data_IF_698986540553
#
_entry.id   IF_698986540553
#
_cell.length_a   1.000
_cell.length_b   1.000
_cell.length_c   1.000
_cell.angle_alpha   90.00
_cell.angle_beta   90.00
_cell.angle_gamma   90.00
#
_symmetry.space_group_name_H-M   'P 1'
#
loop_
_entity.id
_entity.type
_entity.pdbx_description
1 polymer ?
#
# COMPACT_ATOMS: atom_id res chain seq x y z
N UNK A 1 38.47 4.56 -18.40
CA UNK A 1 38.82 4.09 -17.28
C UNK A 1 38.68 4.51 -15.98
N UNK A 2 38.77 5.90 -15.36
CA UNK A 2 38.70 6.51 -13.94
C UNK A 2 37.59 6.53 -13.67
N UNK A 3 36.73 7.45 -14.67
CA UNK A 3 35.60 7.59 -14.63
C UNK A 3 34.70 6.24 -14.10
N UNK A 4 34.63 4.92 -14.75
CA UNK A 4 34.03 4.10 -14.59
C UNK A 4 34.44 3.72 -13.27
N UNK A 5 35.65 3.83 -12.66
CA UNK A 5 35.89 3.32 -11.06
C UNK A 5 34.91 4.15 -10.11
N UNK A 6 35.48 5.90 -10.28
CA UNK A 6 34.31 6.84 -10.31
C UNK A 6 32.84 6.65 -9.81
N UNK A 7 32.52 6.04 -10.92
CA UNK A 7 30.73 5.57 -10.53
C UNK A 7 30.74 4.47 -9.96
N UNK A 8 31.21 3.05 -10.15
CA UNK A 8 30.95 2.26 -9.17
C UNK A 8 31.51 2.11 -7.68
N UNK A 9 32.42 3.52 -7.58
CA UNK A 9 32.82 3.48 -6.37
C UNK A 9 31.31 4.28 -5.22
N UNK A 10 30.86 5.44 -6.58
CA UNK A 10 29.70 6.05 -6.07
C UNK A 10 28.30 5.47 -6.01
N UNK A 11 28.64 4.29 -6.94
CA UNK A 11 27.28 3.35 -6.58
C UNK A 11 27.60 2.36 -4.92
N UNK A 12 28.85 2.02 -4.84
CA UNK A 12 29.06 0.83 -4.04
C UNK A 12 29.23 1.93 -2.24
N UNK A 13 29.03 3.30 -2.29
CA UNK A 13 29.02 4.47 -1.32
C UNK A 13 27.32 4.46 -1.04
N UNK A 14 26.83 4.34 -2.39
CA UNK A 14 25.53 4.01 -2.27
C UNK A 14 24.48 2.94 -1.73
N UNK A 15 25.34 2.23 -0.90
CA UNK A 15 25.24 0.74 -0.92
C UNK A 15 24.95 0.11 -0.02
N UNK A 16 25.91 0.92 1.26
CA UNK A 16 26.60 0.72 2.55
C UNK A 16 25.87 1.82 3.33
N UNK A 17 24.61 2.24 3.60
CA UNK A 17 23.89 2.79 4.25
C UNK A 17 22.88 1.95 5.13
N UNK A 18 23.06 1.29 6.15
CA UNK A 18 22.59 0.08 7.22
C UNK A 18 21.41 1.13 7.87
N UNK A 19 20.34 1.12 7.72
CA UNK A 19 19.59 2.56 7.64
C UNK A 19 18.23 1.62 8.44
N UNK A 20 18.02 1.60 9.87
CA UNK A 20 16.65 0.99 10.18
C UNK A 20 15.70 1.72 10.61
N UNK A 21 14.57 1.75 9.48
CA UNK A 21 13.21 2.81 9.10
C UNK A 21 12.02 2.17 9.40
N UNK A 22 11.29 2.63 10.03
CA UNK A 22 10.15 2.26 10.04
C UNK A 22 9.22 2.06 8.90
N UNK A 23 9.08 1.42 8.24
CA UNK A 23 8.40 1.23 6.92
C UNK A 23 6.51 1.15 6.88
N UNK A 24 5.69 2.22 6.61
CA UNK A 24 4.52 2.05 6.56
C UNK A 24 4.02 0.60 5.95
N UNK A 25 2.81 0.02 6.33
CA UNK A 25 2.35 -1.70 5.79
C UNK A 25 2.30 -2.00 4.40
N UNK A 26 2.46 -2.66 3.98
CA UNK A 26 3.04 -3.36 2.49
C UNK A 26 2.14 -4.52 2.27
N UNK A 27 1.42 -3.95 1.44
CA UNK A 27 -0.02 -5.08 0.66
C UNK A 27 0.74 -5.87 -0.59
N UNK A 28 0.25 -7.45 -0.42
CA UNK A 28 1.06 -8.10 -1.53
C UNK A 28 -0.24 -8.14 -2.77
N UNK A 29 -1.29 -7.77 -2.17
CA UNK A 29 -2.79 -7.65 -2.52
C UNK A 29 -2.87 -5.88 -3.02
N UNK A 30 -1.89 -5.43 -3.42
CA UNK A 30 -2.36 -3.81 -3.57
C UNK A 30 -2.65 -3.72 -4.50
N UNK A 31 -3.16 -4.14 -5.67
CA UNK A 31 -3.85 -3.41 -6.60
C UNK A 31 -5.56 -3.85 -6.08
N UNK A 32 -5.54 -4.30 -5.13
CA UNK A 32 -7.37 -4.06 -4.11
C UNK A 32 -6.97 -3.33 -3.34
N UNK A 33 -6.00 -2.56 -3.18
CA UNK A 33 -5.89 -1.57 -2.15
C UNK A 33 -5.51 -0.04 -2.88
N UNK A 34 -5.42 -0.30 -3.90
CA UNK A 34 -4.72 1.58 -5.00
C UNK A 34 -5.07 2.46 -4.06
N UNK A 35 -6.41 2.75 -3.27
CA UNK A 35 -7.01 4.41 -3.03
C UNK A 35 -6.16 4.53 -1.67
N UNK A 36 -5.78 3.27 -1.23
CA UNK A 36 -5.01 3.81 0.08
C UNK A 36 -3.61 4.03 -0.66
N UNK A 37 -2.92 3.56 -1.47
CA UNK A 37 -1.50 4.18 -1.81
C UNK A 37 -1.45 5.59 -2.66
N UNK A 38 -2.58 5.62 -3.40
CA UNK A 38 -2.84 6.66 -4.46
C UNK A 38 -4.33 7.43 -4.58
N UNK A 39 -4.17 8.61 -4.08
CA UNK A 39 -5.22 9.37 -4.08
C UNK A 39 -6.16 9.51 -5.38
N UNK A 40 -4.98 9.82 -6.08
CA UNK A 40 -5.71 9.88 -7.69
C UNK A 40 -6.48 8.44 -7.93
N UNK A 41 -6.49 7.33 -7.53
CA UNK A 41 -7.20 6.07 -7.78
C UNK A 41 -8.88 6.78 -7.39
N UNK A 42 -9.04 7.25 -6.70
CA UNK A 42 -10.47 7.97 -6.48
C UNK A 42 -11.69 7.77 -7.41
N UNK A 43 -12.45 7.10 -7.55
CA UNK A 43 -13.72 7.05 -7.99
C UNK A 43 -13.07 7.04 -9.58
N UNK A 44 -11.68 6.12 -9.71
CA UNK A 44 -11.66 5.36 -11.64
C UNK A 44 -12.13 4.27 -11.49
N UNK A 45 -12.99 3.47 -10.79
CA UNK A 45 -13.41 2.35 -10.80
C UNK A 45 -15.33 2.66 -11.46
N UNK A 46 -15.65 3.69 -11.22
CA UNK A 46 -16.88 4.46 -12.00
C UNK A 46 -17.88 3.81 -11.06
N UNK A 47 -17.75 3.15 -10.35
CA UNK A 47 -18.91 2.73 -9.43
C UNK A 47 -18.51 2.82 -7.64
N UNK A 48 -19.28 3.00 -7.02
CA UNK A 48 -19.08 2.74 -5.34
C UNK A 48 -17.96 1.67 -5.03
N UNK A 49 -17.20 1.68 -4.56
CA UNK A 49 -16.16 0.54 -4.12
C UNK A 49 -15.42 0.70 -3.07
N UNK A 50 -16.04 -0.67 -2.19
CA UNK A 50 -15.43 -0.95 -0.74
C UNK A 50 -14.79 -1.52 -0.62
N UNK A 51 -13.95 -1.78 -0.09
CA UNK A 51 -12.52 -2.54 0.09
C UNK A 51 -12.17 -2.76 1.22
N UNK A 52 -12.10 -4.00 2.16
CA UNK A 52 -11.38 -4.51 3.41
C UNK A 52 -10.48 -5.20 2.83
N UNK A 53 -9.30 -4.72 3.91
CA UNK A 53 -7.78 -6.04 3.37
C UNK A 53 -7.15 -5.87 4.82
N UNK A 54 -7.08 -7.37 5.48
CA UNK A 54 -6.01 -7.49 6.65
C UNK A 54 -5.40 -8.44 6.33
N UNK A 55 -4.15 -8.10 6.89
CA UNK A 55 -2.88 -8.89 6.95
C UNK A 55 -2.20 -9.10 8.08
N UNK A 56 -1.73 -10.23 8.17
CA UNK A 56 -0.95 -10.49 9.46
C UNK A 56 0.94 -11.08 8.79
N UNK A 57 1.64 -10.60 9.09
CA UNK A 57 2.81 -10.61 9.13
C UNK A 57 3.51 -11.73 9.61
N UNK A 58 4.76 -12.37 9.19
CA UNK A 58 5.59 -13.25 10.31
C UNK A 58 4.92 -14.00 11.01
N UNK A 59 4.28 -15.13 11.13
CA UNK A 59 3.37 -15.73 11.77
C UNK A 59 4.06 -16.27 12.65
N UNK A 60 3.82 -16.37 14.10
CA UNK A 60 4.36 -17.05 15.26
C UNK A 60 5.28 -16.19 15.80
N UNK A 61 5.75 -14.95 15.29
CA UNK A 61 6.86 -13.99 15.84
C UNK A 61 6.18 -12.79 16.83
N UNK A 62 6.48 -13.05 17.84
CA UNK A 62 5.21 -12.23 18.75
C UNK A 62 5.52 -10.69 18.55
N UNK A 63 4.70 -10.24 18.15
CA UNK A 63 4.18 -8.57 18.42
C UNK A 63 4.40 -8.68 16.77
N UNK A 64 4.35 -9.47 16.22
CA UNK A 64 4.58 -8.92 14.53
C UNK A 64 3.69 -7.99 13.32
N UNK A 65 3.38 -7.62 12.94
CA UNK A 65 2.89 -6.40 11.99
C UNK A 65 1.03 -7.34 11.65
N UNK A 66 0.19 -6.53 12.40
CA UNK A 66 -1.14 -6.74 11.75
C UNK A 66 -1.70 -5.67 11.50
N UNK A 67 -2.14 -5.18 9.83
CA UNK A 67 -2.61 -4.66 9.18
C UNK A 67 -4.36 -5.06 8.71
N UNK A 68 -5.24 -3.87 9.33
CA UNK A 68 -6.57 -3.74 8.76
C UNK A 68 -6.92 -2.22 7.99
N UNK A 69 -7.18 -2.46 6.61
CA UNK A 69 -7.59 -0.95 5.83
C UNK A 69 -9.12 -1.39 5.53
N UNK A 70 -9.60 -0.20 5.79
CA UNK A 70 -10.99 -0.19 4.97
C UNK A 70 -10.96 1.35 3.66
N UNK A 71 -11.04 0.56 2.86
CA UNK A 71 -11.32 2.02 2.22
C UNK A 71 -12.70 1.89 0.93
N UNK A 72 -13.28 3.11 1.09
CA UNK A 72 -14.36 3.41 0.30
C UNK A 72 -14.12 4.83 -0.61
N UNK A 73 -14.54 4.33 -2.05
CA UNK A 73 -13.89 5.46 -3.16
C UNK A 73 -15.75 5.42 -4.08
N UNK A 74 -16.06 6.43 -4.60
CA UNK A 74 -16.61 6.58 -5.93
C UNK A 74 -16.95 7.78 -6.59
N UNK A 75 -16.88 8.04 -7.70
CA UNK A 75 -16.93 9.20 -8.10
C UNK A 75 -18.37 9.82 -8.60
N UNK A 76 -18.05 11.11 -8.25
CA UNK A 76 -19.16 12.38 -8.01
C UNK A 76 -19.04 13.05 -9.21
N UNK A 77 -19.91 12.82 -10.20
CA UNK A 77 -19.98 13.83 -11.23
C UNK A 77 -19.31 12.35 -12.60
N UNK A 78 -18.88 13.40 -13.46
CA UNK A 78 -17.99 13.04 -14.54
C UNK A 78 -16.22 13.34 -14.51
N UNK A 79 -15.43 13.97 -13.32
CA UNK A 79 -14.78 14.28 -13.40
C UNK A 79 -13.96 13.96 -12.00
N UNK A 80 -14.63 14.20 -10.71
CA UNK A 80 -14.24 14.11 -9.20
C UNK A 80 -14.69 12.32 -9.20
N UNK A 81 -13.51 12.34 -8.19
CA UNK A 81 -13.65 11.21 -7.38
C UNK A 81 -13.24 11.36 -5.60
N UNK A 82 -13.69 10.59 -5.33
CA UNK A 82 -14.10 10.91 -3.41
C UNK A 82 -13.94 9.59 -3.12
N UNK A 83 -12.88 9.78 -2.01
CA UNK A 83 -12.84 8.84 -1.44
C UNK A 83 -12.32 8.75 0.19
N UNK A 84 -12.70 7.90 1.18
CA UNK A 84 -11.91 7.62 2.93
C UNK A 84 -11.48 6.46 2.74
N UNK A 85 -10.56 6.58 3.37
CA UNK A 85 -9.99 5.44 3.83
C UNK A 85 -9.40 5.45 5.52
N UNK A 86 -9.48 4.19 6.14
CA UNK A 86 -8.83 3.86 7.82
C UNK A 86 -8.12 2.88 7.44
N UNK A 87 -6.91 2.63 7.99
CA UNK A 87 -5.63 1.85 8.23
C UNK A 87 -5.86 1.56 9.44
N UNK A 88 -5.60 0.43 10.30
CA UNK A 88 -5.39 -0.10 11.43
C UNK A 88 -3.64 -0.77 11.32
N UNK A 89 -3.05 -0.29 12.16
CA UNK A 89 -1.60 -0.89 12.13
C UNK A 89 -0.99 -1.03 13.57
N UNK A 90 -0.40 -2.43 13.92
CA UNK A 90 -0.35 -2.91 14.62
C UNK A 90 0.92 -3.45 14.94
N UNK A 91 2.02 -3.17 15.75
CA UNK A 91 3.69 -3.22 15.84
C UNK A 91 3.86 -3.69 16.76
N UNK A 92 4.17 -4.66 17.58
CA UNK A 92 4.53 -5.11 19.06
C UNK A 92 3.51 -4.12 19.82
N UNK A 93 4.08 -3.25 20.58
CA UNK A 93 2.99 -2.14 21.58
C UNK A 93 2.74 -1.34 21.07
N UNK A 94 3.35 -0.66 19.29
CA UNK A 94 2.82 0.56 19.05
C UNK A 94 0.87 0.16 18.19
N UNK A 95 0.52 0.98 18.17
CA UNK A 95 -0.68 0.86 17.50
C UNK A 95 -1.07 2.20 16.59
N UNK A 96 -1.23 2.18 15.37
CA UNK A 96 -0.91 3.13 14.37
C UNK A 96 -1.98 3.38 13.38
N UNK A 97 -3.25 4.48 13.86
CA UNK A 97 -4.71 4.77 13.02
C UNK A 97 -4.85 5.66 12.33
N UNK A 98 -4.60 5.65 10.92
CA UNK A 98 -4.73 6.46 10.26
C UNK A 98 -6.24 6.28 9.45
N UNK A 99 -6.54 7.16 9.25
CA UNK A 99 -8.23 8.44 8.60
C UNK A 99 -7.80 8.81 7.46
N UNK A 100 -8.22 8.65 6.60
CA UNK A 100 -8.13 9.70 5.12
C UNK A 100 -9.28 10.31 4.52
N UNK A 101 -9.49 11.53 4.02
CA UNK A 101 -10.27 11.69 2.91
C UNK A 101 -9.05 12.19 1.14
N UNK A 102 -9.80 11.55 0.53
CA UNK A 102 -9.53 11.67 -0.92
C UNK A 102 -10.32 12.60 -1.58
N UNK A 103 -9.29 13.45 -2.69
CA UNK A 103 -10.37 13.66 -3.52
C UNK A 103 -9.16 13.72 -4.85
N UNK A 104 -9.79 13.69 -5.98
CA UNK A 104 -9.22 12.92 -7.34
C UNK A 104 -10.31 13.83 -8.24
N UNK A 105 -9.20 14.42 -9.59
CA UNK A 105 -10.00 15.57 -10.65
C UNK A 105 -9.01 14.18 -11.87
N UNK A 106 -10.11 14.11 -12.86
CA UNK A 106 -9.73 13.26 -13.91
C UNK A 106 -10.03 13.60 -15.08
N UNK A 107 -8.86 14.05 -15.88
CA UNK A 107 -8.83 14.54 -17.43
C UNK A 107 -9.08 13.42 -18.32
N UNK A 108 -10.12 13.86 -19.18
CA UNK A 108 -9.98 12.67 -20.37
C UNK A 108 -8.85 13.08 -21.42
N UNK A 109 -7.93 12.49 -21.92
CA UNK A 109 -6.67 12.49 -22.37
C UNK A 109 -6.83 12.24 -24.17
N UNK A 110 -7.29 10.60 -24.01
CA UNK A 110 -7.87 10.29 -25.52
C UNK A 110 -9.10 9.49 -25.20
N UNK A 111 -9.81 9.19 -26.31
CA UNK A 111 -10.70 8.27 -26.28
C UNK A 111 -11.24 6.73 -25.63
N UNK A 112 -9.57 6.81 -24.70
CA UNK A 112 -9.70 5.80 -23.19
C UNK A 112 -8.59 5.92 -22.78
N UNK A 113 -7.90 6.78 -22.58
CA UNK A 113 -7.01 7.58 -22.02
C UNK A 113 -7.72 8.77 -20.87
N UNK A 114 -7.11 8.46 -19.48
CA UNK A 114 -7.80 9.14 -18.35
C UNK A 114 -6.29 9.37 -17.48
N UNK A 115 -6.18 10.53 -17.27
CA UNK A 115 -5.17 11.28 -16.45
C UNK A 115 -6.21 12.37 -15.10
N UNK A 116 -5.77 11.44 -14.01
CA UNK A 116 -6.24 11.56 -12.28
C UNK A 116 -4.97 12.75 -11.49
N UNK A 117 -5.38 13.46 -11.61
CA UNK A 117 -4.59 14.00 -10.35
C UNK A 117 -5.72 13.78 -8.34
N UNK A 118 -4.78 13.67 -7.76
CA UNK A 118 -5.05 13.29 -6.67
C UNK A 118 -4.51 14.08 -5.51
N UNK A 119 -5.96 14.37 -4.13
CA UNK A 119 -5.35 15.09 -3.38
C UNK A 119 -5.28 14.08 -1.74
N UNK A 120 -4.98 13.56 -1.00
CA UNK A 120 -5.34 13.33 0.38
C UNK A 120 -4.82 13.88 1.77
N UNK A 121 -5.67 14.19 2.31
CA UNK A 121 -5.48 14.73 3.89
C UNK A 121 -6.56 13.81 4.79
N UNK A 122 -5.35 14.03 5.54
CA UNK A 122 -6.40 13.19 7.27
C UNK A 122 -5.35 12.94 8.77
N UNK A 123 -5.51 11.76 9.71
CA UNK A 123 -5.11 12.36 10.65
C UNK A 123 -4.27 11.06 10.97
N UNK A 124 -3.21 10.95 11.42
CA UNK A 124 -2.43 9.34 12.37
C UNK A 124 -2.97 10.09 13.64
N UNK A 125 -3.20 8.50 14.12
CA UNK A 125 -3.35 8.30 15.63
C UNK A 125 -2.42 7.41 16.38
N UNK A 126 -1.57 7.97 17.22
CA UNK A 126 -0.74 6.95 17.69
C UNK A 126 -0.53 6.40 18.77
N UNK A 127 -0.75 5.26 19.75
CA UNK A 127 -0.66 4.61 20.86
C UNK A 127 0.03 3.77 21.15
N UNK A 128 0.72 4.19 22.52
CA UNK A 128 1.57 3.08 22.95
C UNK A 128 1.08 2.27 24.05
N UNK A 129 1.25 0.51 23.88
CA UNK A 129 0.25 -0.33 24.89
C UNK A 129 1.34 -0.04 25.88
N UNK A 130 1.54 0.45 26.96
CA UNK A 130 2.72 0.25 27.71
C UNK A 130 2.24 -1.12 28.65
N UNK A 131 1.00 -1.57 29.35
CA UNK A 131 1.07 -2.77 29.92
C UNK A 131 2.00 -4.25 29.18
N UNK A 132 2.00 -3.77 27.70
CA UNK A 132 2.94 -4.77 27.23
C UNK A 132 4.33 -4.65 26.91
N UNK A 133 4.39 -3.33 27.49
CA UNK A 133 6.11 -2.77 28.16
C UNK A 133 6.63 -3.53 29.11
N UNK A 134 7.12 -4.95 29.27
CA UNK A 134 7.41 -5.47 30.89
C UNK A 134 8.41 -4.25 31.64
N UNK A 135 9.00 -3.20 31.45
CA UNK A 135 9.87 -2.86 32.15
C UNK A 135 9.79 -2.14 33.76
N UNK A 136 10.05 -3.03 34.54
CA UNK A 136 10.51 -2.52 35.64
C UNK A 136 10.31 -0.99 36.11
N UNK A 137 11.18 -0.57 34.74
CA UNK A 137 11.50 0.91 35.34
C UNK A 137 10.14 2.39 34.57
N UNK A 138 9.87 2.77 35.27
CA UNK A 138 8.82 3.47 34.94
C UNK A 138 9.78 5.25 34.53
N UNK A 139 10.50 4.76 33.31
CA UNK A 139 11.09 5.74 32.62
C UNK A 139 10.10 6.93 32.17
N UNK A 140 10.14 7.91 32.60
CA UNK A 140 9.16 8.80 31.87
C UNK A 140 9.44 9.41 30.39
N UNK A 141 10.14 8.75 29.87
CA UNK A 141 10.82 8.45 28.54
C UNK A 141 9.70 8.31 27.24
N UNK A 142 8.58 7.06 27.64
CA UNK A 142 7.24 6.77 27.19
C UNK A 142 6.14 8.16 27.19
N UNK A 143 6.00 8.65 28.23
CA UNK A 143 5.09 9.22 28.26
C UNK A 143 4.56 10.32 27.11
N UNK A 144 5.75 10.78 25.99
CA UNK A 144 5.44 11.67 25.34
C UNK A 144 5.06 10.86 23.80
N UNK A 145 4.94 9.54 24.35
CA UNK A 145 4.35 8.99 22.38
C UNK A 145 3.12 8.55 22.95
N UNK A 146 2.38 8.90 23.93
CA UNK A 146 1.12 8.20 24.10
C UNK A 146 0.12 9.54 23.68
N UNK A 147 -1.01 8.59 22.77
CA UNK A 147 -1.93 9.37 22.41
C UNK A 147 -1.34 10.47 21.11
N UNK A 148 -0.73 10.73 20.37
CA UNK A 148 -0.38 11.57 19.28
C UNK A 148 -1.52 11.68 18.44
N UNK A 149 -2.05 12.87 18.26
CA UNK A 149 -2.66 13.16 16.55
C UNK A 149 -1.17 14.13 15.54
N UNK A 150 -1.47 13.51 14.66
CA UNK A 150 -0.31 13.96 13.84
C UNK A 150 -1.30 14.52 12.62
N UNK A 151 -1.74 15.48 11.99
CA UNK A 151 -1.67 15.49 10.29
C UNK A 151 -1.36 15.10 9.58
N UNK A 152 -1.47 14.80 8.52
CA UNK A 152 -0.83 14.11 6.95
C UNK A 152 -1.92 14.45 5.93
N UNK A 153 -0.98 14.75 5.04
CA UNK A 153 -1.08 15.43 3.55
C UNK A 153 -0.62 14.16 2.67
N UNK A 154 -1.15 14.30 1.50
CA UNK A 154 -0.69 13.24 0.10
C UNK A 154 -1.07 13.87 -1.16
N UNK A 155 -0.45 13.77 -2.20
CA UNK A 155 -0.85 13.56 -3.23
C UNK A 155 -0.39 12.03 -4.81
N UNK A 156 -0.85 12.07 -5.48
CA UNK A 156 -0.37 11.55 -6.59
C UNK A 156 -1.24 11.75 -7.52
N UNK A 157 -0.66 11.37 -8.71
CA UNK A 157 -1.30 10.70 -10.17
C UNK A 157 -1.27 9.29 -10.54
N UNK A 158 -2.23 9.44 -11.48
CA UNK A 158 -2.80 8.28 -11.91
C UNK A 158 -3.26 8.46 -13.26
N UNK A 159 -2.15 8.02 -14.42
CA UNK A 159 -2.95 7.41 -15.27
C UNK A 159 -3.29 6.31 -16.20
N UNK A 160 -4.58 5.82 -16.57
CA UNK A 160 -5.37 4.75 -17.04
C UNK A 160 -6.10 4.73 -18.20
N UNK A 161 -5.94 3.70 -19.01
CA UNK A 161 -7.06 3.36 -19.60
C UNK A 161 -8.01 1.64 -19.69
N UNK A 162 -8.31 1.36 -20.56
CA UNK A 162 -8.81 -0.12 -21.00
C UNK A 162 -8.35 -1.03 -20.30
N UNK A 163 -6.76 -1.17 -20.99
CA UNK A 163 -5.52 -2.08 -20.83
C UNK A 163 -4.51 -2.17 -19.87
N UNK A 164 -4.28 -0.20 -19.18
CA UNK A 164 -3.26 -0.25 -18.75
C UNK A 164 -2.89 0.67 -18.02
N UNK A 165 -2.23 0.71 -16.45
CA UNK A 165 -2.20 2.13 -16.18
C UNK A 165 -1.47 2.32 -15.61
N UNK A 166 -0.64 3.77 -15.04
CA UNK A 166 0.52 3.96 -14.18
C UNK A 166 -0.04 5.12 -13.48
N UNK A 167 0.58 4.79 -11.96
CA UNK A 167 0.37 5.43 -10.74
C UNK A 167 1.82 6.17 -10.46
N UNK A 168 1.95 7.43 -9.75
CA UNK A 168 2.98 7.67 -9.17
C UNK A 168 2.40 8.24 -7.68
N UNK A 169 3.03 8.37 -6.45
CA UNK A 169 2.03 8.89 -5.28
C UNK A 169 2.70 8.62 -4.29
N UNK A 170 2.45 10.01 -2.84
CA UNK A 170 3.10 10.14 -1.89
C UNK A 170 1.70 10.33 -1.01
N UNK A 171 1.57 9.26 -0.61
CA UNK A 171 0.25 9.37 0.29
C UNK A 171 -0.01 9.71 1.83
N UNK A 172 1.67 10.00 2.30
CA UNK A 172 2.21 10.27 3.41
C UNK A 172 3.04 11.68 3.37
N UNK A 173 2.83 12.84 2.97
CA UNK A 173 3.97 13.92 3.01
C UNK A 173 4.43 14.05 4.13
N UNK A 174 3.75 14.57 5.29
CA UNK A 174 4.46 15.29 6.48
C UNK A 174 5.02 14.18 7.17
N UNK A 175 6.38 14.68 7.17
CA UNK A 175 7.30 13.92 8.20
C UNK A 175 7.09 14.39 9.52
N UNK A 176 6.66 14.01 10.72
CA UNK A 176 6.31 14.38 11.91
C UNK A 176 7.20 13.54 12.61
N UNK A 177 8.45 14.25 13.12
CA UNK A 177 9.02 14.34 14.06
C UNK A 177 8.83 14.39 15.34
N UNK A 178 9.22 13.39 15.99
CA UNK A 178 8.60 13.19 17.61
C UNK A 178 10.39 13.72 18.25
N UNK A 179 10.40 14.89 18.93
CA UNK A 179 11.83 15.07 19.66
C UNK A 179 11.63 14.56 21.12
N UNK A 180 12.68 13.83 21.67
CA UNK A 180 12.68 13.66 23.46
C UNK A 180 14.27 14.40 23.55
N UNK A 181 13.52 15.67 24.68
CA UNK A 181 15.22 15.85 25.20
C UNK A 181 15.35 15.33 26.25
N UNK A 182 15.61 14.23 27.07
CA UNK A 182 16.34 13.99 28.37
C UNK A 182 17.64 13.89 28.84
N UNK A 183 18.07 14.31 29.72
CA UNK A 183 19.70 14.78 30.05
C UNK A 183 20.32 14.83 29.16
N UNK A 184 20.27 15.93 28.03
CA UNK A 184 21.09 15.96 26.84
C UNK A 184 21.00 14.82 26.04
N UNK A 185 20.29 13.72 25.94
CA UNK A 185 19.93 13.09 24.53
C UNK A 185 19.09 13.19 24.49
N UNK A 186 19.16 13.15 22.45
CA UNK A 186 17.66 13.50 21.99
C UNK A 186 17.69 12.60 21.26
N UNK A 187 16.76 12.28 21.00
CA UNK A 187 15.96 10.52 20.62
C UNK A 187 15.35 11.21 19.58
N UNK A 188 15.12 11.04 18.29
CA UNK A 188 14.36 11.90 17.34
C UNK A 188 13.65 10.14 16.30
N UNK A 189 12.22 10.15 16.71
CA UNK A 189 11.60 8.94 15.62
C UNK A 189 10.69 10.34 14.69
N UNK A 190 10.88 9.63 13.59
CA UNK A 190 10.29 10.50 12.42
C UNK A 190 9.37 9.22 11.56
N UNK A 191 8.16 9.99 10.96
CA UNK A 191 7.35 9.41 9.78
C UNK A 191 8.64 9.80 9.11
N UNK A 192 8.55 8.57 8.13
CA UNK A 192 9.06 8.34 6.70
C UNK A 192 8.08 8.99 5.38
N UNK A 193 8.70 9.75 4.65
CA UNK A 193 7.54 10.00 3.43
C UNK A 193 7.89 8.83 2.59
N UNK A 194 7.15 8.10 2.25
CA UNK A 194 6.76 7.03 1.38
C UNK A 194 6.57 6.99 0.01
N UNK A 195 7.38 6.99 -1.38
CA UNK A 195 6.99 7.33 -2.82
C UNK A 195 6.62 6.29 -3.58
N UNK A 196 5.38 5.84 -4.00
CA UNK A 196 4.81 4.51 -5.25
C UNK A 196 4.80 5.00 -6.09
N UNK A 197 5.32 3.89 -7.35
CA UNK A 197 5.43 3.86 -8.46
C UNK A 197 4.57 2.70 -8.77
N UNK A 198 3.47 2.76 -9.50
CA UNK A 198 2.87 1.63 -9.66
C UNK A 198 2.17 1.31 -11.03
N UNK A 199 2.61 -0.10 -11.50
CA UNK A 199 1.91 -0.07 -13.29
C UNK A 199 1.99 -1.50 -13.37
N UNK A 200 0.92 -1.25 -14.71
CA UNK A 200 0.13 -2.79 -14.80
C UNK A 200 -0.40 -2.89 -16.63
N UNK A 201 -0.72 -4.08 -17.13
CA UNK A 201 -1.02 -3.87 -18.44
C UNK A 201 -1.73 -5.30 -18.56
N UNK A 202 -3.28 -5.29 -19.05
CA UNK A 202 -3.92 -6.59 -19.36
C UNK A 202 -3.33 -6.84 -21.16
N UNK A 203 -3.15 -7.77 -20.76
CA UNK A 203 -3.20 -8.81 -22.44
C UNK A 203 -4.84 -10.00 -22.17
N UNK A 204 -5.08 -9.71 -23.03
CA UNK A 204 -6.22 -10.44 -23.33
C UNK A 204 -5.22 -11.74 -24.42
N UNK A 205 -5.32 -12.78 -23.38
CA UNK A 205 -4.85 -14.28 -24.20
C UNK A 205 -5.80 -15.00 -24.95
N UNK A 206 -7.14 -14.87 -24.31
CA UNK A 206 -8.26 -15.83 -25.42
C UNK A 206 -9.50 -14.52 -24.57
N UNK A 207 -10.73 -15.00 -25.57
CA UNK A 207 -12.11 -15.35 -24.62
C UNK A 207 -12.02 -14.76 -22.84
N UNK A 208 -11.73 -16.40 -22.87
CA UNK A 208 -12.06 -16.69 -21.40
C UNK A 208 -10.52 -16.23 -20.44
N UNK A 209 -9.69 -15.88 -21.20
CA UNK A 209 -8.10 -15.79 -20.37
C UNK A 209 -7.16 -14.55 -20.22
N UNK A 210 -7.36 -13.72 -19.40
CA UNK A 210 -6.62 -12.37 -19.14
C UNK A 210 -5.65 -12.66 -18.37
N UNK A 211 -4.42 -11.93 -18.83
CA UNK A 211 -2.96 -11.96 -17.89
C UNK A 211 -2.31 -10.26 -17.63
N UNK A 212 -2.59 -10.51 -16.40
CA UNK A 212 -1.80 -8.88 -16.14
C UNK A 212 -0.73 -9.38 -15.57
N UNK A 213 0.60 -8.78 -15.85
CA UNK A 213 1.98 -8.69 -15.32
C UNK A 213 1.85 -6.99 -14.73
N UNK A 214 1.86 -7.07 -13.63
CA UNK A 214 2.19 -5.30 -12.51
C UNK A 214 3.76 -5.12 -11.63
N UNK A 215 3.81 -4.18 -11.40
CA UNK A 215 4.59 -3.79 -10.63
C UNK A 215 4.46 -2.81 -9.62
N UNK A 216 4.98 -2.72 -8.63
CA UNK A 216 5.20 -1.65 -7.29
C UNK A 216 6.42 -1.26 -7.32
N UNK A 217 6.58 -0.29 -7.44
CA UNK A 217 8.21 0.46 -6.64
C UNK A 217 7.91 0.78 -5.57
N UNK A 218 8.22 0.67 -4.25
CA UNK A 218 8.38 1.52 -3.16
C UNK A 218 9.57 1.98 -2.54
N UNK A 219 9.31 3.49 -2.79
CA UNK A 219 10.71 4.27 -2.62
C UNK A 219 10.64 4.98 -0.70
N UNK A 220 11.51 4.61 0.43
CA UNK A 220 11.22 5.40 1.44
C UNK A 220 12.87 6.21 1.36
N UNK A 221 12.56 7.10 2.09
CA UNK A 221 13.82 8.07 2.79
C UNK A 221 14.70 6.87 3.50
N UNK A 222 15.77 7.01 3.29
CA UNK A 222 16.98 6.20 4.38
C UNK A 222 16.75 5.07 4.38
N UNK A 223 15.96 4.28 3.50
CA UNK A 223 15.92 2.78 2.93
C UNK A 223 16.17 2.44 1.60
N UNK A 224 16.49 0.87 1.34
CA UNK A 224 16.48 0.43 0.45
C UNK A 224 14.89 0.35 -0.83
N UNK A 225 15.04 0.32 -1.95
CA UNK A 225 14.37 0.29 -2.65
C UNK A 225 13.31 -0.82 -2.62
N UNK A 226 12.13 -1.07 -2.85
CA UNK A 226 10.88 -2.74 -2.60
C UNK A 226 10.87 -2.60 -3.90
N UNK A 227 10.84 -3.45 -4.65
CA UNK A 227 10.50 -3.57 -5.93
C UNK A 227 9.44 -5.10 -5.59
N UNK A 228 8.34 -5.10 -5.83
CA UNK A 228 6.89 -6.18 -6.05
C UNK A 228 6.58 -6.64 -7.67
N UNK A 229 6.85 -7.56 -8.17
CA UNK A 229 6.76 -7.96 -9.31
C UNK A 229 5.75 -8.56 -8.87
N UNK A 230 4.47 -9.17 -10.03
CA UNK A 230 3.40 -9.38 -9.88
C UNK A 230 3.14 -9.93 -11.54
N UNK A 231 2.59 -11.22 -11.53
CA UNK A 231 1.84 -11.92 -12.72
C UNK A 231 0.61 -12.50 -12.50
N UNK A 232 -0.78 -11.90 -12.59
CA UNK A 232 -2.10 -12.30 -12.34
C UNK A 232 -2.71 -13.18 -13.82
N UNK A 233 -3.11 -14.26 -13.79
CA UNK A 233 -3.90 -14.47 -14.77
C UNK A 233 -5.80 -14.88 -14.34
N UNK A 234 -6.43 -14.07 -14.62
CA UNK A 234 -7.81 -14.28 -14.51
C UNK A 234 -8.46 -14.64 -15.62
N UNK A 235 -9.30 -16.03 -15.09
CA UNK A 235 -10.46 -17.06 -15.68
C UNK A 235 -11.63 -16.85 -15.60
N UNK A 236 -12.39 -16.77 -16.66
CA UNK A 236 -13.68 -16.37 -16.67
C UNK A 236 -14.16 -15.26 -16.52
N UNK A 237 -13.40 -14.18 -15.99
CA UNK A 237 -14.01 -13.22 -15.73
C UNK A 237 -13.90 -13.14 -13.96
N UNK A 238 -13.78 -14.72 -13.27
CA UNK A 238 -14.64 -15.18 -12.37
C UNK A 238 -12.96 -15.63 -11.22
N UNK A 239 -12.41 -16.19 -11.80
CA UNK A 239 -10.93 -16.81 -10.84
C UNK A 239 -9.58 -16.02 -11.57
N UNK A 240 -9.27 -15.79 -10.25
CA UNK A 240 -7.81 -15.13 -10.12
C UNK A 240 -6.70 -15.78 -9.90
N UNK A 241 -5.73 -16.08 -9.95
CA UNK A 241 -4.52 -17.04 -9.96
C UNK A 241 -3.35 -16.03 -10.05
N UNK A 242 -2.36 -15.75 -9.26
CA UNK A 242 -1.26 -14.73 -9.33
C UNK A 242 -0.49 -15.47 -8.61
N UNK A 243 1.24 -15.18 -9.09
CA UNK A 243 2.08 -14.81 -8.55
C UNK A 243 2.57 -13.55 -7.84
N UNK A 244 3.58 -13.23 -7.04
CA UNK A 244 4.32 -11.90 -6.35
C UNK A 244 5.73 -12.43 -6.26
N UNK A 245 6.61 -11.78 -6.83
CA UNK A 245 8.17 -11.30 -5.80
C UNK A 245 8.49 -10.33 -5.42
N UNK A 246 8.65 -10.46 -4.08
CA UNK A 246 9.36 -9.02 -3.82
C UNK A 246 10.71 -9.29 -3.19
N UNK A 247 11.56 -8.43 -4.14
CA UNK A 247 12.55 -8.93 -3.77
C UNK A 247 13.53 -8.68 -2.65
N UNK A 248 14.48 -9.47 -2.26
CA UNK A 248 15.15 -9.57 -1.20
C UNK A 248 13.99 -10.05 0.43
N UNK A 249 13.09 -9.91 0.16
CA UNK A 249 11.76 -10.48 0.74
C UNK A 249 11.15 -11.44 1.26
N UNK A 250 10.54 -11.95 -0.08
CA UNK A 250 9.38 -12.87 -0.30
C UNK A 250 8.62 -12.94 -1.42
N UNK A 251 8.23 -14.30 -1.72
CA UNK A 251 7.54 -14.99 -2.71
C UNK A 251 6.11 -15.69 -2.15
N UNK A 252 5.32 -14.75 -3.51
CA UNK A 252 3.93 -15.00 -2.53
C UNK A 252 3.01 -15.83 -3.45
N UNK A 253 1.80 -16.78 -2.92
CA UNK A 253 0.76 -17.06 -4.42
C UNK A 253 -0.32 -16.08 -4.09
N UNK A 254 -0.91 -15.64 -4.64
CA UNK A 254 -2.26 -14.93 -4.60
C UNK A 254 -3.44 -15.78 -5.66
N UNK A 255 -4.86 -15.80 -4.66
CA UNK A 255 -5.94 -16.66 -5.30
C UNK A 255 -6.89 -15.41 -5.14
N UNK A 256 -7.82 -15.13 -5.89
CA UNK A 256 -9.21 -13.99 -6.07
C UNK A 256 -10.14 -14.80 -6.42
N UNK A 257 -11.46 -14.46 -6.19
CA UNK A 257 -12.74 -15.34 -6.95
C UNK A 257 -13.91 -14.04 -6.70
N UNK A 258 -14.26 -14.15 -7.36
CA UNK A 258 -15.93 -13.03 -8.09
C UNK A 258 -16.84 -14.35 -7.35
N UNK A 259 -17.14 -13.71 -6.46
CA UNK A 259 -18.60 -14.58 -6.03
C UNK A 259 -19.76 -14.03 -6.80
N UNK A 260 -19.94 -13.25 -7.02
CA UNK A 260 -20.70 -12.49 -7.35
C UNK A 260 -20.04 -11.24 -8.63
N UNK A 261 -21.13 -10.41 -9.60
CA UNK A 261 -20.77 -9.37 -9.83
C UNK A 261 -19.87 -8.24 -9.72
N UNK A 262 -20.46 -7.96 -7.99
CA UNK A 262 -20.30 -6.89 -7.55
C UNK A 262 -19.15 -7.08 -6.25
N UNK A 263 -18.99 -8.30 -6.16
CA UNK A 263 -18.14 -9.05 -4.68
C UNK A 263 -17.16 -9.91 -5.43
N UNK A 264 -16.09 -9.72 -4.97
CA UNK A 264 -14.60 -10.28 -4.97
C UNK A 264 -14.18 -10.36 -3.51
N UNK A 265 -13.76 -11.52 -3.13
CA UNK A 265 -12.94 -11.87 -2.17
C UNK A 265 -11.65 -12.85 -2.86
N UNK A 266 -10.53 -12.52 -1.64
CA UNK A 266 -9.26 -12.89 -2.34
C UNK A 266 -8.57 -13.35 -0.92
N UNK A 267 -7.14 -13.68 -1.30
CA UNK A 267 -6.40 -14.40 -0.51
C UNK A 267 -5.04 -14.76 -1.28
N UNK A 268 -3.93 -14.09 -0.16
CA UNK A 268 -2.70 -14.05 -0.89
C UNK A 268 -1.92 -14.87 0.87
N UNK A 269 -1.11 -15.77 0.09
CA UNK A 269 0.48 -16.00 0.87
C UNK A 269 1.35 -15.83 0.83
N UNK A 270 2.58 -15.06 1.89
CA UNK A 270 3.48 -14.88 1.65
C UNK A 270 4.82 -15.73 1.79
N UNK A 271 5.79 -16.44 1.49
CA UNK A 271 6.57 -17.35 2.12
C UNK A 271 7.87 -15.97 2.05
N UNK A 272 8.00 -15.90 3.10
CA UNK A 272 9.88 -14.86 3.26
C UNK A 272 10.95 -16.00 2.85
N UNK A 273 11.30 -15.21 2.03
CA UNK A 273 13.47 -15.87 1.15
C UNK A 273 14.34 -15.52 2.41
N UNK A 274 13.93 -13.94 3.04
CA UNK A 274 14.74 -13.45 4.30
C UNK A 274 15.34 -14.56 4.97
N UNK A 275 16.45 -14.17 6.08
CA UNK A 275 16.92 -14.78 7.23
C UNK A 275 15.71 -14.98 7.94
N UNK A 276 14.34 -13.65 8.14
CA UNK A 276 13.42 -13.87 9.12
C UNK A 276 12.65 -14.85 9.11
N UNK A 277 12.77 -15.62 7.24
CA UNK A 277 12.02 -16.68 7.15
C UNK A 277 12.31 -18.05 8.04
N UNK A 278 13.01 -18.13 8.53
CA UNK A 278 13.73 -19.14 9.76
C UNK A 278 12.71 -19.05 10.96
N UNK A 279 12.30 -18.11 11.33
CA UNK A 279 11.82 -17.77 12.60
C UNK A 279 9.89 -17.49 12.72
N UNK A 280 9.57 -17.61 10.77
CA UNK A 280 8.38 -17.26 10.73
C UNK A 280 7.51 -18.34 10.08
N UNK A 281 6.45 -18.21 10.10
CA UNK A 281 5.55 -19.39 9.10
C UNK A 281 4.80 -18.31 7.56
N UNK A 282 5.22 -17.71 7.25
CA UNK A 282 5.09 -16.72 5.96
C UNK A 282 3.70 -15.09 6.88
N UNK A 283 3.40 -15.11 6.16
CA UNK A 283 2.39 -13.85 6.01
C UNK A 283 1.40 -14.50 5.27
N UNK A 284 -0.15 -14.03 5.94
CA UNK A 284 -1.30 -14.16 5.19
C UNK A 284 -1.76 -12.63 5.00
N UNK A 285 -2.56 -12.61 3.86
CA UNK A 285 -3.16 -11.49 3.34
C UNK A 285 -4.95 -12.02 2.58
N UNK A 286 -5.58 -11.37 3.56
CA UNK A 286 -7.44 -11.72 2.92
C UNK A 286 -7.63 -10.22 2.55
N UNK A 287 -8.69 -9.97 1.24
CA UNK A 287 -9.31 -8.75 0.90
C UNK A 287 -11.11 -9.26 0.58
N UNK A 288 -11.80 -8.56 1.00
CA UNK A 288 -13.23 -8.11 0.09
C UNK A 288 -13.10 -7.04 -0.53
N UNK A 289 -13.62 -7.06 -1.43
CA UNK A 289 -13.95 -5.79 -2.54
C UNK A 289 -15.43 -6.26 -2.54
N UNK A 290 -16.71 -4.89 -2.74
CA UNK A 290 -17.65 -5.11 -3.02
C UNK A 290 -18.02 -4.04 -4.08
N UNK A 291 -18.33 -3.81 -5.43
CA UNK A 291 -18.40 -2.47 -6.36
C UNK A 291 -19.83 -2.33 -6.45
N UNK A 292 -20.50 -1.22 -6.16
CA UNK A 292 -21.72 -1.30 -5.86
C UNK A 292 -22.00 -0.38 -7.24
N UNK A 293 -23.02 -0.78 -8.30
CA UNK A 293 -23.25 0.01 -9.16
C UNK A 293 -24.25 0.57 -9.15
N UNK A 294 -25.09 2.52 -9.52
CA UNK A 294 -26.02 2.54 -9.12
C UNK A 294 -26.10 2.95 -10.53
N UNK A 295 -25.65 3.20 -11.78
CA UNK A 295 -26.11 3.26 -12.78
C UNK A 295 -27.13 2.40 -14.13
N UNK A 296 -27.97 3.37 -14.23
CA UNK A 296 -28.85 2.52 -14.69
C UNK A 296 -28.41 1.26 -16.27
N UNK A 297 -27.31 2.28 -16.75
CA UNK A 297 -26.68 1.31 -17.44
C UNK A 297 -25.89 0.62 -17.21
N UNK A 298 -25.79 -0.74 -17.25
CA UNK A 298 -24.89 -1.58 -17.26
C UNK A 298 -23.67 -1.34 -17.69
N UNK A 299 -22.77 -0.56 -17.14
CA UNK A 299 -21.50 -0.58 -17.22
C UNK A 299 -20.76 -1.57 -16.41
N UNK A 300 -20.82 -2.58 -17.21
CA UNK A 300 -19.42 -3.72 -16.90
C UNK A 300 -18.03 -3.20 -16.81
N UNK A 301 -17.67 -2.32 -15.85
CA UNK A 301 -16.51 -2.59 -15.42
C UNK A 301 -15.41 -3.73 -15.61
N UNK A 302 -15.16 -4.42 -16.37
CA UNK A 302 -14.60 -5.24 -15.98
C UNK A 302 -12.83 -4.74 -16.19
N UNK A 303 -12.43 -3.87 -15.03
CA UNK A 303 -11.21 -3.54 -14.91
C UNK A 303 -10.57 -4.88 -13.40
N UNK A 304 -9.55 -5.34 -14.29
CA UNK A 304 -9.03 -6.17 -13.59
C UNK A 304 -7.62 -5.46 -13.13
N UNK A 305 -7.86 -4.52 -12.60
CA UNK A 305 -7.22 -3.65 -11.78
C UNK A 305 -7.83 -2.17 -11.47
#
# INVERSE_FOLDING_TARGET
MEKLKLVILFLIIVLSLDITAQQDAQYTQYMYNMNVLNPAYAGSRNTLSIGVLGRTQWLNIDGAPKTLTLAVHAPVGKKVGLGISVIADEIGPVSEQNIYADFSYTIPTSNEGKLAFGLKGGVTLHSLDRAALNSVDTESVYLDFDNKTLPNIGAGVFYYTTKYYVGLSMPNMLQSKYFEKKNGIITEASDKMHMFLTSGYVFDLSETLKFKPSILVKGVVGSPLSLDLSANFLINDKLELGLSHRLDDSVSGLISFAVSKSLRIGYAYDYTLSNLGDFNSGSHEAFLQWDVDFSRDKVMSPRFF
#
